data_IF_067319065255
#
_entry.id   IF_067319065255
#
_cell.length_a   1.000
_cell.length_b   1.000
_cell.length_c   1.000
_cell.angle_alpha   90.00
_cell.angle_beta   90.00
_cell.angle_gamma   90.00
#
_symmetry.space_group_name_H-M   'P 1'
#
loop_
_entity.id
_entity.type
_entity.pdbx_description
1 polymer ?
#
# COMPACT_ATOMS: atom_id res chain seq x y z
N UNK A 1 -34.16 -60.78 -80.45
CA UNK A 1 -33.12 -60.91 -79.09
C UNK A 1 -33.34 -58.85 -79.01
N UNK A 2 -33.58 -58.92 -77.91
CA UNK A 2 -33.92 -57.23 -77.17
C UNK A 2 -32.92 -57.23 -76.28
N UNK A 3 -32.11 -56.04 -76.50
CA UNK A 3 -31.07 -55.71 -74.87
C UNK A 3 -31.68 -54.24 -74.59
N UNK A 4 -31.68 -54.70 -73.28
CA UNK A 4 -32.46 -53.79 -72.24
C UNK A 4 -30.98 -53.12 -71.97
N UNK A 5 -30.90 -51.79 -72.02
CA UNK A 5 -29.77 -51.28 -71.06
C UNK A 5 -30.35 -50.63 -69.70
N UNK A 6 -29.89 -51.26 -68.59
CA UNK A 6 -30.19 -50.37 -67.41
C UNK A 6 -29.46 -48.92 -66.88
N UNK A 7 -30.10 -47.85 -66.57
CA UNK A 7 -29.52 -46.98 -65.94
C UNK A 7 -28.63 -46.95 -65.27
N UNK A 8 -28.00 -46.24 -64.94
CA UNK A 8 -26.38 -46.00 -64.10
C UNK A 8 -27.37 -45.24 -62.82
N UNK A 9 -27.24 -45.43 -61.74
CA UNK A 9 -27.76 -44.51 -60.12
C UNK A 9 -26.51 -43.35 -60.32
N UNK A 10 -27.52 -42.04 -60.49
CA UNK A 10 -26.76 -40.87 -60.41
C UNK A 10 -25.68 -40.55 -59.37
N UNK A 11 -24.51 -40.10 -59.03
CA UNK A 11 -23.90 -39.91 -58.25
C UNK A 11 -24.41 -38.35 -56.91
N UNK A 12 -24.92 -38.61 -55.65
CA UNK A 12 -25.36 -37.88 -54.69
C UNK A 12 -24.49 -36.65 -54.74
N UNK A 13 -24.99 -35.09 -54.69
CA UNK A 13 -23.41 -34.81 -54.65
C UNK A 13 -22.81 -34.26 -53.05
N UNK A 14 -21.60 -34.47 -53.19
CA UNK A 14 -21.17 -34.02 -51.31
C UNK A 14 -21.35 -33.11 -50.84
N UNK A 15 -21.68 -33.73 -49.43
CA UNK A 15 -22.21 -32.37 -47.72
C UNK A 15 -21.20 -31.06 -48.32
N UNK A 16 -21.75 -30.19 -48.59
CA UNK A 16 -20.82 -28.79 -48.31
C UNK A 16 -21.19 -28.37 -46.63
N UNK A 17 -19.24 -28.87 -46.38
CA UNK A 17 -18.87 -28.67 -44.91
C UNK A 17 -19.15 -27.23 -44.55
N UNK A 18 -20.49 -27.06 -44.41
CA UNK A 18 -20.64 -25.51 -43.58
C UNK A 18 -19.73 -25.41 -42.64
N UNK A 19 -18.89 -24.53 -43.07
CA UNK A 19 -17.76 -23.72 -41.57
C UNK A 19 -18.79 -22.72 -40.53
N UNK A 20 -19.18 -23.80 -39.90
CA UNK A 20 -19.51 -22.98 -38.31
C UNK A 20 -19.02 -22.30 -37.91
N UNK A 21 -18.81 -21.00 -38.35
CA UNK A 21 -17.53 -19.77 -37.80
C UNK A 21 -18.14 -19.89 -36.09
N UNK A 22 -17.51 -20.65 -35.15
CA UNK A 22 -17.57 -20.65 -33.68
C UNK A 22 -17.61 -19.43 -33.08
N UNK A 23 -18.59 -18.53 -32.67
CA UNK A 23 -18.46 -17.15 -32.10
C UNK A 23 -17.35 -17.47 -30.90
N UNK A 24 -16.93 -16.59 -30.77
CA UNK A 24 -15.60 -16.72 -29.57
C UNK A 24 -16.83 -16.55 -28.32
N UNK A 25 -16.26 -17.04 -27.38
CA UNK A 25 -17.06 -17.59 -26.23
C UNK A 25 -17.25 -15.64 -25.75
N UNK A 26 -18.19 -15.04 -24.83
CA UNK A 26 -18.55 -13.64 -24.89
C UNK A 26 -17.47 -13.24 -23.93
N UNK A 27 -17.09 -14.50 -22.79
CA UNK A 27 -16.22 -13.78 -22.26
C UNK A 27 -14.53 -13.04 -22.21
N UNK A 28 -14.06 -13.56 -23.63
CA UNK A 28 -12.52 -13.09 -23.90
C UNK A 28 -12.86 -11.51 -24.64
N UNK A 29 -13.99 -11.19 -25.36
CA UNK A 29 -14.43 -9.41 -25.75
C UNK A 29 -13.74 -8.78 -24.30
N UNK A 30 -14.07 -9.42 -22.55
CA UNK A 30 -14.30 -8.56 -22.05
C UNK A 30 -13.06 -8.27 -21.43
N UNK A 31 -11.93 -8.93 -21.93
CA UNK A 31 -10.54 -9.02 -21.86
C UNK A 31 -9.43 -7.52 -21.78
N UNK A 32 -9.48 -7.35 -23.03
CA UNK A 32 -8.95 -6.31 -23.71
C UNK A 32 -9.27 -4.80 -22.77
N UNK A 33 -11.01 -4.73 -22.60
CA UNK A 33 -11.42 -3.79 -21.53
C UNK A 33 -10.88 -3.75 -20.17
N UNK A 34 -10.63 -5.17 -19.18
CA UNK A 34 -10.12 -4.97 -18.17
C UNK A 34 -8.54 -4.90 -17.71
N UNK A 35 -7.94 -5.61 -19.22
CA UNK A 35 -6.29 -4.88 -19.62
C UNK A 35 -6.27 -3.17 -19.56
N UNK A 36 -7.43 -3.32 -20.29
CA UNK A 36 -7.10 -1.50 -20.25
C UNK A 36 -7.71 -0.52 -19.41
N UNK A 37 -8.53 -1.12 -18.45
CA UNK A 37 -8.63 -0.33 -17.27
C UNK A 37 -7.53 -0.99 -16.37
N UNK A 38 -7.24 -1.77 -16.03
CA UNK A 38 -5.61 -1.88 -15.32
C UNK A 38 -4.44 -1.12 -15.92
N UNK A 39 -4.21 -1.06 -16.65
CA UNK A 39 -3.08 -0.14 -17.53
C UNK A 39 -3.58 1.74 -17.58
N UNK A 40 -4.88 1.98 -17.41
CA UNK A 40 -5.22 3.09 -16.51
C UNK A 40 -4.71 3.45 -15.06
N UNK A 41 -4.90 2.38 -14.83
CA UNK A 41 -5.08 2.59 -13.24
C UNK A 41 -3.35 2.23 -12.84
N UNK A 42 -2.38 1.28 -13.57
CA UNK A 42 -1.24 1.37 -13.06
C UNK A 42 -0.30 2.41 -13.65
N UNK A 43 -1.15 3.28 -14.83
CA UNK A 43 -0.24 4.88 -15.51
C UNK A 43 -1.28 6.11 -14.17
N UNK A 44 -2.21 5.68 -13.86
CA UNK A 44 -2.32 6.71 -12.90
C UNK A 44 -1.97 6.75 -11.24
N UNK A 45 -1.37 5.90 -11.00
CA UNK A 45 -0.76 4.84 -9.68
C UNK A 45 0.81 5.58 -10.03
N UNK A 46 1.57 5.43 -11.30
CA UNK A 46 2.84 5.73 -11.81
C UNK A 46 2.62 7.41 -11.44
N UNK A 47 1.81 8.04 -12.12
CA UNK A 47 1.61 9.50 -12.22
C UNK A 47 1.94 9.89 -10.53
N UNK A 48 1.06 9.38 -9.61
CA UNK A 48 0.91 9.86 -8.43
C UNK A 48 1.98 9.22 -7.58
N UNK A 49 2.84 8.61 -7.66
CA UNK A 49 3.99 8.33 -7.25
C UNK A 49 4.98 9.17 -7.40
N UNK A 50 5.12 9.47 -8.78
CA UNK A 50 5.92 10.63 -9.74
C UNK A 50 5.67 12.21 -9.02
N UNK A 51 4.40 12.67 -8.95
CA UNK A 51 4.15 13.63 -8.73
C UNK A 51 4.69 13.71 -7.55
N UNK A 52 4.37 12.89 -6.27
CA UNK A 52 4.84 12.59 -4.65
C UNK A 52 6.31 12.89 -4.86
N UNK A 53 7.08 12.03 -5.44
CA UNK A 53 8.33 12.20 -5.61
C UNK A 53 8.74 14.10 -6.19
N UNK A 54 8.29 14.51 -6.82
CA UNK A 54 8.74 15.81 -7.09
C UNK A 54 8.17 16.32 -6.39
N UNK A 55 6.92 16.67 -5.55
CA UNK A 55 6.48 17.52 -4.29
C UNK A 55 7.53 17.74 -3.51
N UNK A 56 7.70 15.89 -2.69
CA UNK A 56 9.02 15.85 -1.43
C UNK A 56 10.36 16.18 -2.00
N UNK A 57 10.59 15.54 -3.21
CA UNK A 57 12.16 15.57 -3.17
C UNK A 57 12.76 16.77 -3.17
N UNK A 58 12.07 17.92 -3.68
CA UNK A 58 12.76 19.03 -3.20
C UNK A 58 12.61 19.81 -2.31
N UNK A 59 11.46 19.54 -0.97
CA UNK A 59 11.22 19.97 0.16
C UNK A 59 11.81 19.08 1.12
N UNK A 60 12.56 18.03 0.78
CA UNK A 60 13.09 17.23 1.92
C UNK A 60 15.18 17.51 2.28
N UNK A 61 15.11 19.03 2.23
CA UNK A 61 16.28 19.29 2.50
C UNK A 61 16.63 19.31 4.29
N UNK A 62 17.23 18.20 4.29
CA UNK A 62 17.41 17.39 5.70
C UNK A 62 18.42 18.11 6.55
N UNK A 63 19.29 19.30 5.49
CA UNK A 63 20.03 19.92 6.25
C UNK A 63 19.21 21.75 7.25
N UNK A 64 18.51 21.65 6.84
CA UNK A 64 17.78 22.54 7.25
C UNK A 64 16.88 21.91 8.67
N UNK A 65 17.19 20.59 9.25
CA UNK A 65 16.63 20.22 10.34
C UNK A 65 17.24 20.87 11.37
N UNK A 66 16.70 21.46 11.82
CA UNK A 66 17.44 22.23 13.32
C UNK A 66 16.99 20.95 14.09
N UNK A 67 18.42 20.47 15.15
CA UNK A 67 18.04 19.58 16.23
C UNK A 67 16.87 20.31 17.21
N UNK A 68 15.94 19.41 17.60
CA UNK A 68 14.96 19.93 18.76
C UNK A 68 15.76 20.52 19.85
N UNK A 69 15.80 22.10 20.41
CA UNK A 69 15.61 22.31 21.49
C UNK A 69 15.12 21.15 22.74
N UNK A 70 15.71 20.26 23.12
CA UNK A 70 15.62 19.49 24.46
C UNK A 70 15.65 20.20 25.51
N UNK A 71 14.90 21.28 25.78
CA UNK A 71 15.19 22.53 27.03
C UNK A 71 14.22 21.79 28.35
N UNK A 72 15.03 21.14 29.24
CA UNK A 72 14.90 20.64 30.35
C UNK A 72 14.38 21.36 31.74
N UNK A 73 13.47 20.86 33.00
CA UNK A 73 13.42 21.40 33.87
C UNK A 73 15.06 21.37 34.95
N UNK A 74 15.18 22.44 35.02
CA UNK A 74 16.49 22.57 36.27
C UNK A 74 15.77 22.17 37.71
N UNK A 75 16.71 21.10 38.53
CA UNK A 75 16.50 20.30 39.51
C UNK A 75 17.35 21.12 40.25
N UNK A 76 16.83 21.51 41.71
CA UNK A 76 17.68 22.49 42.55
C UNK A 76 17.69 21.27 43.68
N UNK A 77 19.00 20.74 44.22
CA UNK A 77 19.31 19.62 45.39
C UNK A 77 20.23 20.38 46.20
N UNK A 78 19.90 19.94 48.03
CA UNK A 78 20.51 20.15 48.76
C UNK A 78 21.98 19.00 48.91
N UNK A 79 22.73 20.12 50.07
CA UNK A 79 24.62 18.83 50.36
C UNK A 79 24.33 17.80 50.03
N UNK A 80 23.30 17.24 50.52
CA UNK A 80 22.87 15.99 51.11
C UNK A 80 22.30 14.96 49.81
N UNK A 81 22.11 15.99 48.90
CA UNK A 81 21.82 15.24 47.19
C UNK A 81 19.63 15.08 47.46
N UNK A 82 19.27 15.55 48.73
CA UNK A 82 17.67 15.52 48.32
C UNK A 82 17.14 16.71 47.30
N UNK A 83 16.40 16.45 46.77
CA UNK A 83 15.64 17.33 46.22
C UNK A 83 14.90 18.76 46.79
N UNK A 84 15.43 19.75 46.36
CA UNK A 84 14.58 21.04 46.90
C UNK A 84 13.92 21.46 46.59
N UNK A 85 13.48 21.72 44.56
CA UNK A 85 12.74 22.22 43.74
C UNK A 85 13.28 21.83 42.66
N UNK A 86 12.21 22.23 41.77
CA UNK A 86 12.24 22.28 40.37
C UNK A 86 11.66 23.43 39.48
N UNK A 87 12.88 24.04 39.06
CA UNK A 87 12.77 24.99 38.14
C UNK A 87 12.29 25.08 36.39
N UNK A 88 10.61 25.48 36.35
CA UNK A 88 10.33 24.69 34.62
C UNK A 88 10.70 25.34 34.10
N UNK A 89 11.20 24.81 32.34
CA UNK A 89 10.84 24.49 31.59
C UNK A 89 9.53 25.70 30.90
N UNK A 90 9.46 25.90 29.37
CA UNK A 90 8.33 26.15 28.53
C UNK A 90 7.47 24.99 28.98
N UNK A 91 8.37 23.35 29.00
CA UNK A 91 7.50 22.31 28.65
C UNK A 91 7.72 21.55 30.12
N UNK A 92 7.25 21.12 31.11
CA UNK A 92 7.20 20.04 32.27
C UNK A 92 8.05 18.81 31.13
N UNK A 93 9.16 18.79 31.16
CA UNK A 93 9.92 17.53 30.87
C UNK A 93 11.82 16.90 31.78
N UNK A 94 11.99 15.89 31.41
CA UNK A 94 12.97 15.51 31.64
C UNK A 94 13.73 14.17 31.23
N UNK A 95 14.93 14.80 30.27
CA UNK A 95 15.45 13.58 29.13
C UNK A 95 16.26 12.38 29.96
N UNK A 96 15.37 11.56 29.62
CA UNK A 96 16.47 10.04 30.11
C UNK A 96 17.01 9.48 29.13
N UNK A 97 18.03 8.37 29.14
CA UNK A 97 18.17 7.43 28.01
C UNK A 97 17.52 6.34 27.88
N UNK A 98 17.35 5.50 27.03
CA UNK A 98 16.72 4.62 26.83
C UNK A 98 17.18 3.67 27.68
N UNK A 99 18.07 3.27 28.32
CA UNK A 99 18.31 1.80 29.15
C UNK A 99 18.00 2.17 30.44
N UNK A 100 17.50 3.60 30.89
CA UNK A 100 16.75 3.22 32.20
C UNK A 100 15.35 3.74 32.25
N UNK A 101 14.55 3.53 31.04
CA UNK A 101 13.52 3.44 30.59
C UNK A 101 13.20 1.32 30.50
N UNK A 102 12.24 1.22 31.87
CA UNK A 102 11.61 -0.31 32.26
C UNK A 102 11.80 -0.70 30.69
N UNK A 103 11.95 -2.10 30.21
CA UNK A 103 11.53 -2.76 29.36
C UNK A 103 10.37 -3.02 29.31
N UNK A 104 9.59 -3.16 30.34
CA UNK A 104 7.86 -3.13 30.20
C UNK A 104 7.36 -1.98 29.75
N UNK A 105 7.50 -0.91 29.78
CA UNK A 105 7.00 0.24 29.60
C UNK A 105 7.44 0.91 28.44
N UNK A 106 9.00 0.06 27.60
CA UNK A 106 8.81 0.26 25.89
C UNK A 106 8.60 -0.79 25.36
N UNK A 107 7.71 -1.89 25.87
CA UNK A 107 7.13 -3.03 24.86
C UNK A 107 5.65 -2.64 24.82
N UNK A 108 5.47 -1.64 25.91
CA UNK A 108 3.69 -1.39 26.45
C UNK A 108 3.28 -0.27 25.31
N UNK A 109 4.68 1.03 25.31
CA UNK A 109 3.99 1.94 24.36
C UNK A 109 4.34 1.28 23.02
N UNK A 110 5.15 0.51 22.83
CA UNK A 110 5.49 -0.36 21.53
C UNK A 110 4.23 -0.80 21.13
N UNK A 111 3.17 -1.65 21.96
CA UNK A 111 2.21 -2.27 22.07
C UNK A 111 0.51 -1.75 21.75
N UNK A 112 0.66 -0.72 22.41
CA UNK A 112 -0.08 0.60 22.17
C UNK A 112 -0.51 1.21 20.85
N UNK A 113 0.63 1.51 20.73
CA UNK A 113 1.10 2.88 19.46
C UNK A 113 1.38 2.46 18.19
N UNK A 114 2.21 1.14 18.12
CA UNK A 114 2.08 0.83 17.29
C UNK A 114 3.01 -0.85 17.01
N UNK A 115 1.76 -2.14 17.50
CA UNK A 115 2.44 -3.28 17.99
C UNK A 115 3.58 -3.96 16.88
N UNK A 116 3.94 -2.77 15.62
CA UNK A 116 4.43 -3.40 14.62
C UNK A 116 5.84 -2.62 14.35
N UNK A 117 6.12 -1.80 14.87
CA UNK A 117 7.00 -1.10 14.81
C UNK A 117 8.47 -1.00 14.28
N UNK A 118 8.73 -2.67 15.12
CA UNK A 118 9.81 -3.03 15.02
C UNK A 118 10.30 -4.14 13.24
N UNK A 119 8.43 -4.20 12.67
CA UNK A 119 8.69 -5.36 11.75
C UNK A 119 8.76 -4.24 10.18
N UNK A 120 8.36 -3.06 10.13
CA UNK A 120 8.44 -2.51 9.26
C UNK A 120 9.46 -1.57 9.19
N UNK A 121 9.81 -0.99 8.19
CA UNK A 121 10.95 0.15 7.67
C UNK A 121 10.90 1.22 8.21
N UNK A 122 10.05 2.19 8.66
CA UNK A 122 9.28 3.35 9.10
C UNK A 122 8.20 3.60 8.60
N UNK A 123 8.00 3.06 7.50
CA UNK A 123 6.41 2.89 6.52
C UNK A 123 5.71 1.82 7.12
N UNK A 124 4.58 1.65 7.28
CA UNK A 124 3.54 0.72 7.61
C UNK A 124 2.28 0.98 6.76
N UNK A 125 2.88 0.12 5.08
CA UNK A 125 1.85 -0.02 4.13
C UNK A 125 0.49 -0.67 4.63
N UNK A 126 0.72 -1.39 5.11
CA UNK A 126 -0.97 -2.39 5.98
C UNK A 126 -1.68 -1.19 6.85
N UNK A 127 -0.59 -0.23 7.80
CA UNK A 127 -1.60 0.62 8.42
C UNK A 127 -2.21 1.74 8.15
N UNK A 128 -2.01 1.99 6.76
CA UNK A 128 -2.05 3.07 6.23
C UNK A 128 -2.82 2.33 4.98
N UNK A 129 -3.04 1.20 4.51
CA UNK A 129 -4.11 0.52 4.20
C UNK A 129 -5.38 0.44 5.39
N UNK A 130 -5.35 -0.26 5.94
CA UNK A 130 -6.01 -0.33 7.32
C UNK A 130 -7.05 1.44 7.58
N UNK A 131 -6.23 2.39 7.55
CA UNK A 131 -6.46 3.70 7.71
C UNK A 131 -7.83 3.90 6.92
N UNK A 132 -7.19 3.90 5.38
CA UNK A 132 -7.65 4.49 4.76
C UNK A 132 -9.19 3.98 4.46
N UNK A 133 -9.03 2.27 4.59
CA UNK A 133 -10.63 1.43 4.36
C UNK A 133 -11.37 2.20 5.64
N UNK A 134 -10.89 2.79 6.76
CA UNK A 134 -11.69 3.16 7.59
C UNK A 134 -12.08 3.91 7.71
N UNK A 135 -11.36 5.13 7.08
CA UNK A 135 -11.80 6.54 6.44
C UNK A 135 -13.04 6.41 5.57
N UNK A 136 -12.69 5.43 4.72
CA UNK A 136 -13.99 5.46 3.43
C UNK A 136 -15.43 4.54 3.83
N UNK A 137 -15.28 4.24 5.17
CA UNK A 137 -16.30 3.19 5.63
C UNK A 137 -17.00 4.84 6.64
N UNK A 138 -16.15 5.59 7.43
CA UNK A 138 -16.26 6.90 7.94
C UNK A 138 -17.03 7.55 7.75
N UNK A 139 -16.75 7.92 6.01
CA UNK A 139 -17.51 9.09 5.25
C UNK A 139 -16.43 10.56 5.08
#
# INVERSE_FOLDING_TARGET
MTSTRRPRPGRAPAPSLRHRRRKPPRRVRKLPLVLAGLAVLVAAAGVAAGSAVLAFGERCDLTALKRPRNDQNTFVYAADNSLLGVIPTERNRQVVSLGKISPWLRKATVAIEDRRFYAHGGVDPEGIARAFWRDVQAG
#
